data_IF_614620853041
#
_entry.id   IF_614620853041
#
_cell.length_a   1.000
_cell.length_b   1.000
_cell.length_c   1.000
_cell.angle_alpha   90.00
_cell.angle_beta   90.00
_cell.angle_gamma   90.00
#
_symmetry.space_group_name_H-M   'P 1'
#
loop_
_entity.id
_entity.type
_entity.pdbx_description
1 polymer ?
#
# COMPACT_ATOMS: atom_id res chain seq x y z
N UNK A 1 12.57 -17.09 -1.11
CA UNK A 1 11.42 -16.44 0.12
C UNK A 1 10.70 -15.53 0.60
N UNK A 2 10.18 -15.75 1.70
CA UNK A 2 9.29 -14.74 1.85
C UNK A 2 9.64 -13.81 2.79
N UNK A 3 8.88 -12.51 2.39
CA UNK A 3 9.29 -11.28 2.35
C UNK A 3 7.94 -10.34 2.89
N UNK A 4 7.78 -9.38 3.72
CA UNK A 4 7.27 -8.78 3.88
C UNK A 4 7.28 -7.43 3.89
N UNK A 5 7.18 -6.27 3.01
CA UNK A 5 7.08 -4.91 2.70
C UNK A 5 5.73 -3.92 3.88
N UNK A 6 5.95 -3.11 4.57
CA UNK A 6 4.70 -2.43 5.09
C UNK A 6 5.29 -0.73 4.79
N UNK A 7 4.54 -0.48 3.99
CA UNK A 7 4.67 1.01 3.29
C UNK A 7 3.54 1.78 2.97
N UNK A 8 3.13 2.52 4.25
CA UNK A 8 1.85 3.47 4.11
C UNK A 8 1.18 3.98 2.76
N UNK A 9 2.79 4.69 1.88
CA UNK A 9 2.38 5.29 0.42
C UNK A 9 2.52 4.55 -0.67
N UNK A 10 1.60 3.90 -0.64
CA UNK A 10 1.51 2.87 -2.10
C UNK A 10 0.81 3.30 -3.00
N UNK A 11 1.38 3.67 -4.21
CA UNK A 11 0.79 3.90 -5.68
C UNK A 11 0.20 2.50 -6.12
N UNK A 12 -0.72 2.13 -6.69
CA UNK A 12 -1.16 0.79 -7.15
C UNK A 12 -0.73 1.25 -8.94
N UNK A 13 -0.04 0.03 -10.05
CA UNK A 13 -0.12 0.36 -11.08
C UNK A 13 -0.13 1.03 -11.94
N UNK A 14 -2.10 1.01 -11.90
CA UNK A 14 -2.71 1.49 -11.86
C UNK A 14 -3.08 3.45 -12.55
N UNK A 15 -2.05 3.80 -10.82
CA UNK A 15 -2.02 4.71 -10.73
C UNK A 15 -0.90 5.85 -10.93
N UNK A 16 -0.73 7.05 -11.56
CA UNK A 16 0.02 7.60 -12.08
C UNK A 16 1.39 7.98 -11.00
N UNK A 17 2.39 6.98 -10.58
CA UNK A 17 3.77 7.14 -10.08
C UNK A 17 4.45 6.54 -10.19
N UNK A 18 5.82 6.39 -9.77
CA UNK A 18 6.49 5.07 -9.78
C UNK A 18 6.46 4.03 -8.88
N UNK A 19 6.50 2.99 -9.59
CA UNK A 19 5.86 1.41 -8.85
C UNK A 19 7.16 1.20 -8.33
N UNK A 20 8.11 1.17 -8.02
CA UNK A 20 9.25 0.75 -7.85
C UNK A 20 9.36 -0.04 -6.63
N UNK A 21 8.14 -0.88 -5.66
CA UNK A 21 8.11 -1.88 -4.33
C UNK A 21 7.12 -2.72 -5.25
N UNK A 22 6.79 -2.35 -6.49
CA UNK A 22 5.96 -3.51 -7.49
C UNK A 22 6.64 -3.95 -8.15
N UNK A 23 7.68 -3.22 -8.69
CA UNK A 23 8.86 -3.89 -9.77
C UNK A 23 9.92 -5.00 -8.89
N UNK A 24 10.02 -4.10 -8.04
CA UNK A 24 11.10 -5.15 -6.95
C UNK A 24 10.24 -6.16 -6.89
N UNK A 25 8.88 -6.29 -6.23
CA UNK A 25 8.31 -7.84 -6.06
C UNK A 25 7.89 -8.70 -6.93
N UNK A 26 8.26 -7.77 -8.68
CA UNK A 26 8.18 -8.50 -9.93
C UNK A 26 9.35 -9.22 -9.91
N UNK A 27 10.55 -8.41 -9.73
CA UNK A 27 11.85 -9.02 -9.65
C UNK A 27 11.97 -9.91 -8.43
N UNK A 28 11.61 -9.84 -7.77
CA UNK A 28 12.02 -11.10 -6.76
C UNK A 28 10.91 -12.07 -6.54
N UNK A 29 9.97 -12.08 -7.56
CA UNK A 29 9.04 -13.24 -8.20
C UNK A 29 9.43 -13.96 -9.65
N UNK A 30 10.41 -13.61 -9.91
CA UNK A 30 10.70 -14.40 -10.94
C UNK A 30 12.28 -14.74 -10.72
N UNK A 31 12.60 -14.82 -9.35
CA UNK A 31 13.87 -15.29 -8.26
C UNK A 31 13.26 -16.36 -7.37
N UNK A 32 11.95 -16.44 -7.76
CA UNK A 32 11.17 -17.40 -6.63
C UNK A 32 10.79 -16.73 -5.19
N UNK A 33 10.84 -16.16 -4.89
CA UNK A 33 10.26 -14.88 -3.63
C UNK A 33 9.31 -14.19 -3.51
N UNK A 34 8.60 -14.45 -2.57
CA UNK A 34 7.20 -14.01 -2.33
C UNK A 34 7.59 -12.90 -1.43
N UNK A 35 6.99 -11.83 -2.24
CA UNK A 35 7.02 -10.39 -1.93
C UNK A 35 5.53 -9.80 -1.85
N UNK A 36 5.04 -9.96 -0.30
CA UNK A 36 4.01 -9.15 0.31
C UNK A 36 3.89 -8.19 0.67
N UNK A 37 3.33 -7.00 0.10
CA UNK A 37 2.80 -5.32 0.17
C UNK A 37 1.99 -4.99 1.45
N UNK A 38 2.40 -4.81 2.25
CA UNK A 38 1.17 -4.04 2.84
C UNK A 38 1.27 -2.07 2.92
N UNK A 39 0.23 -1.88 2.47
CA UNK A 39 -0.21 -0.26 2.39
C UNK A 39 -1.62 0.28 2.42
N UNK A 40 -1.30 1.46 2.96
CA UNK A 40 -2.76 2.31 2.69
C UNK A 40 -3.62 1.89 1.66
N UNK A 41 -5.18 2.02 2.11
CA UNK A 41 -6.15 1.98 1.38
C UNK A 41 -6.43 3.08 0.92
N UNK A 42 -5.57 4.65 0.76
CA UNK A 42 -5.30 6.00 0.71
C UNK A 42 -4.54 6.57 -0.80
N UNK A 43 -5.09 6.86 -1.97
CA UNK A 43 -4.22 7.09 -2.76
C UNK A 43 -3.68 8.43 -2.41
N UNK A 44 -2.15 8.32 -2.60
CA UNK A 44 -1.55 9.78 -1.67
C UNK A 44 -1.53 10.71 -2.63
N UNK A 45 -2.03 10.77 -3.91
CA UNK A 45 -2.11 12.17 -4.42
C UNK A 45 -3.45 12.75 -4.16
N UNK A 46 -4.43 12.18 -4.43
CA UNK A 46 -5.53 12.21 -4.76
C UNK A 46 -6.03 12.17 -3.29
N UNK A 47 -5.62 11.88 -2.57
CA UNK A 47 -6.32 11.76 -0.70
C UNK A 47 -7.67 10.76 -1.04
N UNK A 48 -8.65 10.27 -2.04
CA UNK A 48 -9.45 9.27 -1.69
C UNK A 48 -9.08 7.97 -1.66
N UNK A 49 -10.00 7.10 -1.39
CA UNK A 49 -10.02 5.55 -0.97
C UNK A 49 -9.51 4.93 -2.31
N UNK A 50 -8.37 3.92 -2.39
CA UNK A 50 -8.64 3.07 -3.39
C UNK A 50 -9.16 2.24 -4.17
N UNK A 51 -9.75 1.45 -2.64
CA UNK A 51 -10.17 0.14 -2.63
C UNK A 51 -11.09 0.31 -1.23
N UNK A 52 -12.47 -0.36 -2.27
CA UNK A 52 -13.80 -0.75 -1.38
C UNK A 52 -13.16 -1.98 -0.17
N UNK A 53 -13.70 -1.85 1.23
CA UNK A 53 -12.91 -2.25 2.28
C UNK A 53 -14.13 -3.48 3.12
N UNK A 54 -13.84 -4.88 2.50
CA UNK A 54 -14.62 -5.96 3.45
C UNK A 54 -13.93 -6.39 4.46
N UNK A 55 -13.77 -6.04 6.06
CA UNK A 55 -13.10 -6.48 6.32
C UNK A 55 -11.93 -5.28 7.50
N UNK A 56 -11.27 -5.95 8.42
CA UNK A 56 -10.19 -4.98 9.01
C UNK A 56 -8.82 -5.07 7.88
N UNK A 57 -8.99 -5.54 6.82
CA UNK A 57 -7.97 -5.54 5.56
C UNK A 57 -8.54 -5.50 4.12
N UNK A 58 -8.45 -4.91 2.81
CA UNK A 58 -8.73 -5.29 1.83
C UNK A 58 -7.13 -6.02 1.07
N UNK A 59 -7.57 -7.13 0.56
CA UNK A 59 -6.53 -8.15 0.03
C UNK A 59 -6.65 -7.66 -1.75
N UNK A 60 -5.53 -7.02 -2.47
CA UNK A 60 -5.80 -6.73 -3.69
C UNK A 60 -4.32 -7.41 -4.22
N UNK A 61 -4.66 -8.27 -5.60
CA UNK A 61 -3.61 -9.25 -6.28
C UNK A 61 -3.42 -8.65 -7.42
N UNK A 62 -2.51 -7.83 -7.94
CA UNK A 62 -2.15 -7.30 -8.99
C UNK A 62 -0.84 -8.49 -10.02
N UNK A 63 -1.33 -9.16 -11.30
CA UNK A 63 -0.19 -9.51 -11.59
C UNK A 63 0.93 -10.63 -10.72
N UNK A 64 0.28 -11.04 -10.15
CA UNK A 64 0.94 -11.95 -9.14
C UNK A 64 1.51 -11.87 -7.69
N UNK A 65 1.11 -10.12 -7.61
CA UNK A 65 2.09 -9.43 -6.49
C UNK A 65 1.08 -9.42 -5.47
N UNK A 66 1.02 -9.93 -4.02
CA UNK A 66 -0.05 -9.68 -3.53
C UNK A 66 0.18 -8.03 -2.43
N UNK A 67 -0.96 -7.49 -2.21
CA UNK A 67 -1.05 -6.32 -1.75
C UNK A 67 -2.16 -6.34 -0.71
N UNK A 68 -1.95 -5.61 0.42
CA UNK A 68 -2.75 -5.72 1.48
C UNK A 68 -2.89 -4.38 2.03
N UNK A 69 -4.25 -4.37 2.12
CA UNK A 69 -4.72 -2.25 1.84
C UNK A 69 -4.70 -2.50 3.56
N UNK A 70 -4.41 -1.63 4.18
CA UNK A 70 -4.52 -1.19 5.17
C UNK A 70 -5.57 0.09 5.73
N UNK A 71 -5.89 -0.12 7.05
CA UNK A 71 -6.96 2.07 7.11
C UNK A 71 -5.88 2.63 7.15
N UNK A 72 -6.37 4.22 6.93
CA UNK A 72 -5.57 5.54 7.35
C UNK A 72 -6.76 6.22 7.86
N UNK A 73 -6.36 7.03 8.48
CA UNK A 73 -6.83 8.30 9.02
C UNK A 73 -6.71 9.29 7.53
N UNK A 74 -7.33 9.40 6.97
CA UNK A 74 -8.06 10.58 5.50
C UNK A 74 -6.97 11.83 5.78
N UNK A 75 -6.14 12.07 6.77
CA UNK A 75 -5.40 13.46 7.07
C UNK A 75 -3.71 13.50 6.57
N UNK A 76 -3.51 12.89 6.00
CA UNK A 76 -2.14 12.90 5.30
C UNK A 76 -1.79 14.38 4.59
N UNK A 77 -2.53 15.12 4.06
CA UNK A 77 -2.18 16.70 3.83
C UNK A 77 -2.61 17.44 4.35
N UNK A 78 -3.14 17.45 5.90
CA UNK A 78 -3.47 18.61 6.75
C UNK A 78 -2.19 18.99 7.43
N UNK A 79 -2.16 18.69 9.05
CA UNK A 79 -1.05 19.72 9.85
C UNK A 79 0.34 17.94 10.15
N UNK A 80 1.13 18.48 10.50
CA UNK A 80 2.43 17.95 10.59
C UNK A 80 1.49 16.55 12.34
N UNK A 81 0.73 17.55 13.16
CA UNK A 81 0.13 16.44 14.00
C UNK A 81 -0.98 15.20 13.31
N UNK A 82 -1.66 16.10 12.49
CA UNK A 82 -2.58 15.09 11.82
C UNK A 82 -1.76 13.57 11.17
N UNK A 83 -0.82 13.68 10.13
CA UNK A 83 -0.10 13.13 9.92
C UNK A 83 0.49 12.05 10.94
N UNK A 84 0.78 12.35 11.96
CA UNK A 84 1.11 11.30 13.10
C UNK A 84 0.14 10.88 13.66
N UNK A 85 -1.17 11.10 13.47
CA UNK A 85 -2.40 10.44 13.30
C UNK A 85 -2.55 9.08 12.17
N UNK A 86 -2.83 9.76 11.53
CA UNK A 86 -2.43 9.05 9.94
C UNK A 86 -1.39 7.96 10.40
N UNK A 87 -0.15 7.87 10.65
CA UNK A 87 1.14 7.03 10.78
C UNK A 87 0.22 6.00 11.58
N UNK A 88 -0.25 6.74 12.84
CA UNK A 88 -0.86 5.48 14.14
C UNK A 88 -1.86 5.06 13.45
N UNK A 89 -2.80 5.21 12.68
CA UNK A 89 -3.87 4.95 12.57
C UNK A 89 -3.48 3.58 11.60
N UNK A 90 -2.64 3.41 11.04
CA UNK A 90 -1.98 2.35 10.01
C UNK A 90 -1.14 1.27 10.45
N UNK A 91 -0.30 1.51 11.22
CA UNK A 91 0.25 0.99 12.24
C UNK A 91 -0.87 -0.06 13.05
#
# INVERSE_FOLDING_TARGET
MKILLINQAFVSPDEPGHTRHFEMAKFLQTRGHELVIVASDLNYQTGKRTVERKGIFAEQTTEGVKILRSYIYPALHHSYFWRVISFFSFM
#
